data_IF_669848317108
#
_entry.id   IF_669848317108
#
_cell.length_a   1.000
_cell.length_b   1.000
_cell.length_c   1.000
_cell.angle_alpha   90.00
_cell.angle_beta   90.00
_cell.angle_gamma   90.00
#
_symmetry.space_group_name_H-M   'P 1'
#
loop_
_entity.id
_entity.type
_entity.pdbx_description
1 polymer ?
#
# COMPACT_ATOMS: atom_id res chain seq x y z
N UNK A 1 1.77 -3.40 -10.36
CA UNK A 1 0.92 -2.70 -12.08
C UNK A 1 1.07 -1.13 -10.91
N UNK A 2 1.43 -0.08 -11.52
CA UNK A 2 1.22 1.05 -11.40
C UNK A 2 -0.38 1.45 -10.84
N UNK A 3 -0.60 2.28 -9.61
CA UNK A 3 -1.65 2.32 -8.99
C UNK A 3 -1.43 3.93 -8.27
N UNK A 4 -2.69 4.67 -7.97
CA UNK A 4 -2.54 5.76 -6.99
C UNK A 4 -3.17 5.44 -5.81
N UNK A 5 -2.41 5.70 -4.90
CA UNK A 5 -2.71 5.61 -3.65
C UNK A 5 -3.84 6.82 -3.18
N UNK A 6 -5.11 6.50 -2.41
CA UNK A 6 -5.77 7.81 -2.42
C UNK A 6 -6.16 7.26 -0.65
N UNK A 7 -6.53 8.67 -0.26
CA UNK A 7 -7.28 8.33 1.44
C UNK A 7 -8.64 9.02 1.39
N UNK A 8 -10.01 8.46 1.16
CA UNK A 8 -11.31 8.78 1.17
C UNK A 8 -11.32 9.24 2.38
N UNK A 9 -12.05 10.51 2.55
CA UNK A 9 -12.58 11.32 3.76
C UNK A 9 -14.32 10.99 3.83
N UNK A 10 -14.98 10.21 4.61
CA UNK A 10 -16.10 9.83 4.67
C UNK A 10 -16.70 10.55 6.15
N UNK A 11 -18.09 10.69 5.47
CA UNK A 11 -18.69 11.76 7.09
C UNK A 11 -19.08 10.34 8.30
N UNK A 12 -18.74 11.01 9.44
CA UNK A 12 -19.41 9.59 10.57
C UNK A 12 -20.54 8.93 10.31
N UNK A 13 -21.73 9.31 10.16
CA UNK A 13 -22.68 8.46 9.38
C UNK A 13 -22.57 7.37 8.63
N UNK A 14 -21.16 6.88 8.09
CA UNK A 14 -20.93 6.60 7.03
C UNK A 14 -20.55 4.88 8.17
N UNK A 15 -20.49 4.90 9.27
CA UNK A 15 -19.80 3.46 9.77
C UNK A 15 -20.67 2.38 10.07
N UNK A 16 -21.79 2.50 9.58
CA UNK A 16 -22.57 1.60 9.26
C UNK A 16 -22.43 1.36 7.83
N UNK A 17 -22.27 1.85 6.86
CA UNK A 17 -22.01 1.14 5.77
C UNK A 17 -20.57 2.02 5.18
N UNK A 18 -19.64 1.73 5.77
CA UNK A 18 -18.32 2.25 4.62
C UNK A 18 -18.26 1.50 3.24
N UNK A 19 -18.41 0.59 2.66
CA UNK A 19 -18.41 0.19 1.45
C UNK A 19 -19.48 0.35 0.89
N UNK A 20 -20.69 0.69 1.37
CA UNK A 20 -21.80 1.39 0.17
C UNK A 20 -21.69 2.59 0.38
N UNK A 21 -20.94 4.10 1.11
CA UNK A 21 -20.72 5.12 1.25
C UNK A 21 -18.83 5.37 -0.22
N UNK A 22 -18.27 4.31 0.33
CA UNK A 22 -17.08 4.45 -0.53
C UNK A 22 -17.52 3.98 -2.11
N UNK A 23 -18.39 3.05 -2.57
CA UNK A 23 -18.97 3.02 -3.61
C UNK A 23 -19.33 4.26 -4.29
N UNK A 24 -20.52 5.24 -3.55
CA UNK A 24 -20.75 6.60 -3.68
C UNK A 24 -19.60 7.52 -4.10
N UNK A 25 -18.48 7.57 -3.31
CA UNK A 25 -18.06 8.29 -3.13
C UNK A 25 -16.75 8.15 -4.31
N UNK A 26 -16.69 7.03 -4.92
CA UNK A 26 -15.54 6.98 -5.83
C UNK A 26 -16.16 7.23 -7.16
N UNK A 27 -17.49 6.73 -7.42
CA UNK A 27 -17.85 6.55 -8.70
C UNK A 27 -17.85 7.89 -9.49
N UNK A 28 -18.04 8.78 -9.40
CA UNK A 28 -17.36 10.13 -10.45
C UNK A 28 -16.36 10.07 -11.00
N UNK A 29 -15.31 9.40 -10.22
CA UNK A 29 -14.03 9.45 -10.96
C UNK A 29 -13.30 8.01 -11.82
N UNK A 30 -14.78 6.90 -12.02
CA UNK A 30 -14.67 5.41 -12.66
C UNK A 30 -13.81 5.61 -13.62
N UNK A 31 -13.05 5.14 -14.87
CA UNK A 31 -12.79 4.98 -16.05
C UNK A 31 -13.46 4.79 -17.17
N UNK A 32 -14.57 4.02 -17.29
CA UNK A 32 -15.10 3.05 -17.94
C UNK A 32 -16.74 3.53 -17.82
N UNK A 33 -16.88 4.61 -18.03
CA UNK A 33 -18.53 5.08 -18.09
C UNK A 33 -18.56 6.04 -18.75
N UNK A 34 -19.44 6.09 -20.02
CA UNK A 34 -19.64 6.76 -20.92
C UNK A 34 -20.92 8.31 -20.12
N UNK A 35 -20.57 8.31 -18.78
CA UNK A 35 -21.69 9.05 -17.92
C UNK A 35 -20.19 9.71 -17.12
N UNK A 36 -18.77 9.47 -17.54
CA UNK A 36 -17.92 10.59 -16.61
C UNK A 36 -17.04 11.18 -17.61
N UNK A 37 -16.08 12.09 -17.92
CA UNK A 37 -15.70 12.90 -18.46
C UNK A 37 -14.28 12.22 -18.73
N UNK A 38 -13.86 11.63 -19.97
CA UNK A 38 -12.17 11.20 -19.75
C UNK A 38 -11.32 11.90 -19.01
N UNK A 39 -11.34 13.18 -18.70
CA UNK A 39 -10.14 13.64 -17.94
C UNK A 39 -10.64 13.63 -16.39
N UNK A 40 -11.69 12.63 -15.93
CA UNK A 40 -12.04 12.71 -14.43
C UNK A 40 -11.80 11.24 -14.18
N UNK A 41 -11.40 10.46 -15.18
CA UNK A 41 -11.44 8.78 -14.90
C UNK A 41 -9.87 8.46 -14.20
N UNK A 42 -10.35 8.03 -12.50
CA UNK A 42 -8.90 8.21 -12.08
C UNK A 42 -8.42 6.90 -11.38
N UNK A 43 -9.61 5.61 -11.83
CA UNK A 43 -9.64 4.23 -11.90
C UNK A 43 -10.22 3.43 -12.38
N UNK A 44 -10.31 2.07 -12.56
CA UNK A 44 -11.11 1.00 -12.67
C UNK A 44 -11.14 -0.52 -12.20
N UNK A 45 -9.79 -0.34 -10.90
CA UNK A 45 -10.12 -1.11 -10.18
C UNK A 45 -9.96 -0.69 -8.38
N UNK A 46 -10.28 -1.15 -7.35
CA UNK A 46 -9.87 -0.44 -5.95
C UNK A 46 -9.53 -1.43 -5.14
N UNK A 47 -8.84 -1.41 -4.08
CA UNK A 47 -8.46 -2.22 -2.94
C UNK A 47 -8.70 -1.33 -1.47
N UNK A 48 -8.89 -1.74 -0.56
CA UNK A 48 -8.70 -0.97 0.86
C UNK A 48 -7.30 -2.05 1.19
N UNK A 49 -6.19 -1.40 1.43
CA UNK A 49 -5.01 -2.26 2.30
C UNK A 49 -4.90 -0.70 2.84
N UNK A 50 -3.69 -1.18 3.52
CA UNK A 50 -2.38 -0.36 4.27
C UNK A 50 -2.03 -1.46 5.44
N UNK A 51 -3.16 -1.93 6.23
CA UNK A 51 -3.11 -2.47 6.94
C UNK A 51 -1.70 -3.40 7.41
N UNK A 52 -1.35 -4.61 6.19
CA UNK A 52 -0.76 -5.85 6.21
C UNK A 52 0.72 -5.02 5.89
N UNK A 53 1.12 -3.94 4.66
CA UNK A 53 2.34 -3.30 4.14
C UNK A 53 2.71 -2.39 4.79
N UNK A 54 2.35 -1.86 5.80
CA UNK A 54 2.46 -0.43 6.70
C UNK A 54 2.38 0.71 6.17
N UNK A 55 1.56 0.67 5.24
CA UNK A 55 1.38 1.86 3.83
C UNK A 55 -0.51 2.50 4.44
N UNK A 56 -0.70 2.43 5.60
CA UNK A 56 -1.56 2.40 6.29
C UNK A 56 -1.81 3.47 7.36
N UNK A 57 -2.50 3.43 8.12
CA UNK A 57 -2.70 4.15 9.51
C UNK A 57 -1.94 3.44 10.37
N UNK A 58 -1.45 4.06 11.55
CA UNK A 58 -0.89 3.90 12.51
C UNK A 58 -2.29 4.15 13.70
N UNK A 59 -2.47 3.19 14.38
CA UNK A 59 -3.41 3.21 15.31
C UNK A 59 -3.16 3.54 16.77
N UNK A 60 -4.01 4.56 17.46
CA UNK A 60 -3.49 5.28 18.57
C UNK A 60 -3.56 4.19 19.75
N UNK A 61 -2.27 4.70 20.79
CA UNK A 61 -2.45 3.50 21.72
C UNK A 61 -3.72 2.86 22.23
N UNK A 62 -4.29 2.00 23.06
CA UNK A 62 -5.12 1.52 23.33
C UNK A 62 -6.15 1.09 22.84
N UNK A 63 -6.22 1.33 21.17
CA UNK A 63 -7.52 1.16 20.25
C UNK A 63 -6.85 0.42 19.54
N UNK A 64 -6.23 -0.57 19.43
CA UNK A 64 -5.80 -1.70 18.46
C UNK A 64 -6.58 -2.69 18.39
N UNK A 65 -7.48 -3.38 19.23
CA UNK A 65 -9.00 -3.89 19.16
C UNK A 65 -9.73 -3.50 18.64
N UNK A 66 -10.29 -1.74 18.41
CA UNK A 66 -11.58 -1.16 18.57
C UNK A 66 -11.73 -1.93 17.12
N UNK A 67 -13.41 -2.06 17.67
CA UNK A 67 -13.99 -2.97 15.91
C UNK A 67 -14.35 -2.30 15.25
N UNK A 68 -14.55 -0.30 15.15
CA UNK A 68 -14.53 0.48 14.23
C UNK A 68 -13.40 0.59 13.21
N UNK A 69 -11.82 -0.19 13.03
CA UNK A 69 -11.18 -0.12 12.90
C UNK A 69 -11.54 -0.56 11.25
N UNK A 70 -10.92 -0.30 10.80
CA UNK A 70 -10.97 -0.92 9.05
C UNK A 70 -10.16 -1.28 8.81
N UNK A 71 -9.94 -3.20 7.94
CA UNK A 71 -8.80 -3.57 7.68
C UNK A 71 -8.69 -3.74 6.24
N UNK A 72 -7.74 -4.43 5.71
CA UNK A 72 -7.15 -4.86 4.26
C UNK A 72 -8.66 -5.51 3.67
N UNK A 73 -8.77 -5.07 2.74
CA UNK A 73 -9.84 -6.83 1.93
C UNK A 73 -8.46 -7.38 1.65
N UNK A 74 -9.36 -8.88 1.28
CA UNK A 74 -8.87 -9.97 0.67
C UNK A 74 -7.48 -9.40 -0.39
N UNK A 75 -6.65 -9.94 -0.72
CA UNK A 75 -5.83 -9.83 -1.92
C UNK A 75 -6.42 -10.22 -3.10
N UNK A 76 -5.95 -10.25 -4.61
CA UNK A 76 -6.65 -10.56 -5.54
C UNK A 76 -7.01 -12.02 -5.43
N UNK A 77 -6.31 -12.86 -4.95
CA UNK A 77 -6.86 -14.84 -4.76
C UNK A 77 -7.73 -14.68 -3.64
N UNK A 78 -8.17 -13.83 -3.30
CA UNK A 78 -9.49 -14.17 -1.77
C UNK A 78 -8.19 -14.68 -0.85
N UNK A 79 -7.11 -14.23 -0.42
CA UNK A 79 -6.38 -14.68 0.42
C UNK A 79 -6.58 -13.27 1.80
N UNK A 80 -6.41 -13.96 3.08
CA UNK A 80 -6.70 -12.39 4.15
C UNK A 80 -5.85 -11.71 3.75
N UNK A 81 -5.38 -10.33 4.06
CA UNK A 81 -4.68 -9.76 4.63
C UNK A 81 -4.28 -9.07 6.39
N UNK A 82 -4.43 -9.94 6.95
CA UNK A 82 -4.43 -9.53 8.59
C UNK A 82 -3.40 -8.20 8.57
N UNK A 83 -3.87 -7.06 9.46
CA UNK A 83 -3.10 -6.02 9.68
C UNK A 83 -2.01 -6.30 10.35
N UNK A 84 -0.80 -5.77 10.31
CA UNK A 84 0.22 -5.77 11.22
C UNK A 84 0.01 -5.15 13.00
N UNK A 85 -0.33 -5.98 14.03
CA UNK A 85 -0.46 -5.41 14.84
C UNK A 85 -0.59 -3.56 14.96
N UNK A 86 -1.41 -3.07 15.32
CA UNK A 86 -1.11 -1.45 15.24
C UNK A 86 -1.37 -0.90 14.34
N UNK A 87 -1.66 -1.45 13.33
CA UNK A 87 -1.65 -0.64 12.32
C UNK A 87 -3.22 -1.16 11.21
N UNK A 88 -3.80 -0.53 10.49
CA UNK A 88 -4.63 -0.49 10.02
C UNK A 88 -4.71 0.56 8.49
N UNK A 89 -6.17 -0.28 7.67
CA UNK A 89 -6.31 0.26 6.37
C UNK A 89 -7.34 1.68 6.64
N UNK A 90 -7.80 1.58 7.53
CA UNK A 90 -8.95 3.35 7.98
C UNK A 90 -9.85 2.70 9.33
N UNK A 91 -10.40 3.81 9.44
CA UNK A 91 -11.22 3.45 11.35
C UNK A 91 -11.32 5.66 10.94
N UNK A 92 -12.33 5.88 12.07
CA UNK A 92 -12.75 7.08 12.41
C UNK A 92 -11.28 7.84 13.05
N UNK A 93 -11.14 9.17 12.45
CA UNK A 93 -9.42 9.79 12.81
C UNK A 93 -9.40 10.05 14.13
N UNK A 94 -10.39 9.93 14.99
CA UNK A 94 -9.52 9.97 16.56
C UNK A 94 -9.57 8.73 17.11
N UNK A 95 -9.32 7.41 16.60
CA UNK A 95 -8.49 5.91 16.65
C UNK A 95 -7.22 6.23 15.78
N UNK A 96 -6.68 7.04 15.14
CA UNK A 96 -5.85 6.97 14.48
C UNK A 96 -4.62 8.20 14.58
N UNK A 97 -3.49 7.89 14.64
CA UNK A 97 -2.00 7.95 15.54
C UNK A 97 -1.29 9.35 14.53
N UNK A 98 -2.09 10.70 14.45
CA UNK A 98 -1.26 11.62 13.22
C UNK A 98 0.21 12.45 13.75
N UNK A 99 0.09 11.81 15.28
CA UNK A 99 1.46 12.38 15.82
C UNK A 99 2.75 11.62 15.52
N UNK A 100 2.76 10.36 15.14
CA UNK A 100 3.57 9.66 14.29
C UNK A 100 3.66 9.07 13.44
N UNK A 101 3.03 9.64 12.25
CA UNK A 101 2.41 9.26 11.18
C UNK A 101 3.19 8.10 10.11
N UNK A 102 4.95 8.12 11.15
CA UNK A 102 5.77 6.91 10.20
C UNK A 102 5.95 5.35 11.28
N UNK A 103 4.33 5.47 12.31
CA UNK A 103 4.99 4.39 13.27
C UNK A 103 3.89 3.16 12.13
N UNK A 104 3.28 3.21 11.46
CA UNK A 104 2.65 2.08 10.30
C UNK A 104 3.57 1.65 9.88
N UNK A 105 4.78 2.56 9.07
CA UNK A 105 5.96 1.66 8.07
C UNK A 105 6.74 1.01 9.41
N UNK A 106 7.16 1.49 10.41
CA UNK A 106 8.17 1.32 11.22
C UNK A 106 7.48 -0.40 11.96
N UNK A 107 6.37 -0.31 12.43
CA UNK A 107 6.04 -1.42 12.32
C UNK A 107 5.83 -2.55 11.68
N UNK A 108 5.10 -2.38 9.80
CA UNK A 108 5.75 -2.96 9.24
C UNK A 108 6.84 -3.93 8.78
N UNK A 109 7.69 -2.78 8.80
CA UNK A 109 9.22 -3.63 8.58
C UNK A 109 9.45 -3.74 9.72
N UNK A 110 9.55 -3.69 10.93
CA UNK A 110 9.67 -4.29 11.94
C UNK A 110 8.99 -5.99 11.88
N UNK A 111 7.78 -5.99 11.41
CA UNK A 111 7.04 -7.25 11.29
C UNK A 111 8.01 -8.21 10.32
N UNK A 112 8.28 -7.60 8.80
CA UNK A 112 8.70 -8.42 7.71
C UNK A 112 10.04 -8.55 8.82
N UNK A 113 11.07 -8.14 8.81
CA UNK A 113 12.32 -8.55 9.89
C UNK A 113 11.60 -9.69 10.73
N UNK A 114 10.63 -9.49 11.95
CA UNK A 114 10.55 -10.37 12.09
C UNK A 114 10.19 -12.14 11.67
N UNK A 115 9.17 -12.09 10.88
CA UNK A 115 9.01 -13.11 10.10
C UNK A 115 10.12 -13.74 9.29
N UNK A 116 10.84 -12.93 8.91
CA UNK A 116 12.15 -13.26 7.99
C UNK A 116 13.13 -14.09 8.72
N UNK A 117 13.55 -13.68 10.34
CA UNK A 117 14.46 -14.67 11.03
C UNK A 117 13.43 -15.52 11.59
N UNK A 118 12.32 -15.45 11.64
CA UNK A 118 11.63 -16.77 12.63
C UNK A 118 11.43 -18.11 11.61
N UNK A 119 11.08 -17.30 10.17
CA UNK A 119 10.96 -18.31 9.34
C UNK A 119 12.90 -18.87 8.86
N UNK A 120 13.71 -18.03 8.45
CA UNK A 120 14.74 -18.73 8.46
C UNK A 120 15.50 -19.83 9.69
N UNK A 121 14.89 -19.44 11.01
CA UNK A 121 15.26 -20.24 12.44
C UNK A 121 14.42 -22.11 11.84
N UNK A 122 13.49 -21.87 11.24
CA UNK A 122 12.44 -23.10 10.72
C UNK A 122 12.79 -23.82 9.39
N UNK A 123 13.23 -23.10 8.62
CA UNK A 123 13.68 -23.88 6.95
C UNK A 123 14.89 -23.73 6.68
N UNK A 124 15.57 -24.92 5.84
CA UNK A 124 16.65 -24.66 5.30
C UNK A 124 17.32 -23.50 4.60
N UNK A 125 18.22 -22.90 4.84
CA UNK A 125 19.01 -21.73 4.58
C UNK A 125 18.57 -21.91 2.79
N UNK A 126 18.36 -20.75 2.40
CA UNK A 126 17.82 -20.40 1.02
C UNK A 126 19.34 -20.22 0.39
N UNK A 127 19.65 -20.46 -1.26
CA UNK A 127 20.42 -20.42 -1.68
C UNK A 127 20.28 -19.22 -2.53
N UNK A 128 21.09 -18.28 -2.19
CA UNK A 128 20.91 -16.67 -2.87
C UNK A 128 21.01 -16.52 -4.39
N UNK A 129 20.19 -15.42 -3.98
CA UNK A 129 19.56 -15.31 -5.74
C UNK A 129 20.45 -14.67 -6.65
N UNK A 130 21.57 -13.91 -6.43
CA UNK A 130 22.70 -14.09 -7.14
C UNK A 130 23.68 -15.22 -7.40
N UNK A 131 22.96 -16.65 -7.03
CA UNK A 131 23.67 -17.48 -7.82
C UNK A 131 22.83 -18.24 -8.28
N UNK A 132 21.38 -18.05 -8.93
CA UNK A 132 20.49 -18.26 -9.42
C UNK A 132 20.92 -17.48 -11.30
N UNK A 133 21.16 -16.38 -10.81
CA UNK A 133 21.48 -15.23 -11.52
C UNK A 133 22.60 -15.69 -12.39
N UNK A 134 23.90 -16.15 -11.39
CA UNK A 134 25.04 -16.32 -12.26
C UNK A 134 24.96 -17.58 -13.07
N UNK A 135 24.44 -18.82 -12.98
CA UNK A 135 24.13 -19.99 -13.17
C UNK A 135 22.92 -19.73 -14.51
N UNK A 136 21.83 -19.15 -14.40
CA UNK A 136 21.01 -18.43 -15.65
C UNK A 136 21.82 -17.52 -17.02
N UNK A 137 23.07 -17.26 -16.27
CA UNK A 137 24.04 -16.44 -17.15
C UNK A 137 25.01 -16.77 -17.72
N UNK A 138 25.27 -17.80 -17.21
CA UNK A 138 26.59 -18.54 -17.66
C UNK A 138 26.78 -20.16 -18.17
N UNK A 139 25.43 -20.73 -17.94
CA UNK A 139 25.03 -22.06 -18.12
C UNK A 139 24.02 -22.25 -19.02
N UNK A 140 24.16 -22.42 -19.99
CA UNK A 140 22.86 -22.51 -21.06
C UNK A 140 21.99 -23.27 -20.85
N UNK A 141 22.55 -24.64 -19.99
CA UNK A 141 21.55 -25.81 -19.69
C UNK A 141 20.97 -25.66 -18.29
N UNK A 142 21.27 -24.60 -17.41
CA UNK A 142 20.51 -24.24 -16.17
C UNK A 142 18.98 -24.08 -16.54
N UNK A 143 18.62 -23.09 -17.35
CA UNK A 143 17.33 -22.58 -17.37
C UNK A 143 17.40 -22.45 -19.16
N UNK A 144 16.72 -23.64 -19.84
CA UNK A 144 16.79 -23.93 -21.69
C UNK A 144 15.62 -23.07 -21.79
N UNK A 145 15.85 -21.93 -22.29
CA UNK A 145 15.40 -21.31 -23.41
C UNK A 145 14.54 -20.35 -22.54
N UNK A 146 15.19 -20.03 -21.44
CA UNK A 146 14.97 -18.55 -20.51
C UNK A 146 15.09 -17.32 -21.06
N UNK A 147 14.70 -16.57 -22.00
CA UNK A 147 15.36 -15.63 -22.26
C UNK A 147 15.17 -14.39 -21.20
N UNK A 148 14.32 -14.05 -20.53
CA UNK A 148 13.84 -13.27 -19.66
C UNK A 148 13.59 -13.57 -17.86
N UNK A 149 14.75 -14.87 -17.53
CA UNK A 149 14.90 -15.21 -16.10
C UNK A 149 13.28 -15.54 -15.82
N UNK A 150 12.23 -15.84 -15.92
CA UNK A 150 11.32 -16.46 -16.04
C UNK A 150 11.19 -17.40 -15.24
N UNK A 151 11.72 -18.71 -15.56
CA UNK A 151 12.36 -19.93 -14.93
C UNK A 151 12.90 -19.81 -13.78
N UNK A 152 14.00 -19.05 -14.22
CA UNK A 152 15.24 -18.45 -12.80
C UNK A 152 14.20 -18.30 -11.96
N UNK A 153 13.63 -17.18 -11.92
CA UNK A 153 13.35 -16.53 -10.64
C UNK A 153 11.85 -17.57 -9.97
N UNK A 154 11.36 -18.43 -10.75
CA UNK A 154 10.49 -19.01 -10.16
C UNK A 154 11.21 -20.01 -9.33
N UNK A 155 12.58 -20.66 -9.82
CA UNK A 155 13.16 -21.94 -9.39
C UNK A 155 13.67 -21.15 -7.90
N UNK A 156 14.02 -19.93 -8.11
CA UNK A 156 14.46 -19.45 -6.55
C UNK A 156 13.34 -19.31 -6.04
N UNK A 157 12.08 -18.84 -6.10
CA UNK A 157 11.05 -18.51 -5.21
C UNK A 157 10.58 -19.65 -4.59
N UNK A 158 10.72 -21.33 -5.29
CA UNK A 158 9.76 -22.54 -4.99
C UNK A 158 11.06 -22.55 -3.51
N UNK A 159 12.26 -22.14 -3.41
CA UNK A 159 12.77 -22.52 -2.33
C UNK A 159 12.08 -22.69 -1.04
N UNK A 160 12.43 -23.47 0.09
CA UNK A 160 10.74 -23.49 1.01
C UNK A 160 10.74 -21.68 1.98
N UNK A 161 12.18 -21.65 2.14
CA UNK A 161 12.12 -19.87 2.68
C UNK A 161 11.15 -19.23 1.99
N UNK A 162 12.27 -19.00 0.50
CA UNK A 162 11.47 -17.70 -0.33
C UNK A 162 10.36 -18.08 0.02
N UNK A 163 9.20 -19.08 -0.98
CA UNK A 163 8.33 -18.89 -0.92
C UNK A 163 7.68 -18.88 0.19
N UNK A 164 7.60 -19.26 1.54
CA UNK A 164 7.30 -19.02 2.83
C UNK A 164 7.28 -17.46 2.95
N UNK A 165 8.02 -17.08 2.68
CA UNK A 165 8.24 -15.77 2.75
C UNK A 165 7.45 -14.89 2.52
N UNK A 166 7.57 -15.24 0.61
CA UNK A 166 7.31 -14.05 0.03
C UNK A 166 5.87 -14.34 -0.27
N UNK A 167 4.91 -15.38 0.34
CA UNK A 167 3.83 -15.79 0.17
C UNK A 167 3.02 -15.23 1.60
N UNK A 168 3.62 -14.74 2.59
CA UNK A 168 2.78 -14.43 3.53
C UNK A 168 2.96 -13.02 3.48
N UNK A 169 1.38 -12.15 4.16
CA UNK A 169 1.09 -11.07 3.99
C UNK A 169 2.02 -10.15 4.68
N UNK A 170 2.84 -10.57 5.75
CA UNK A 170 3.89 -9.35 6.38
C UNK A 170 4.63 -9.38 5.69
N UNK A 171 5.48 -9.65 4.31
CA UNK A 171 6.38 -9.36 3.46
C UNK A 171 6.15 -8.44 2.59
N UNK A 172 5.53 -7.41 3.44
CA UNK A 172 5.68 -5.90 2.61
C UNK A 172 4.48 -5.62 1.50
N UNK A 173 4.27 -6.95 1.46
CA UNK A 173 3.51 -7.24 0.02
C UNK A 173 4.45 -7.03 -1.80
N UNK A 174 6.01 -7.02 -0.78
CA UNK A 174 7.24 -7.01 -2.07
C UNK A 174 7.92 -8.38 -2.32
N UNK A 175 6.18 -8.91 -2.45
CA UNK A 175 6.51 -10.84 -3.96
C UNK A 175 7.23 -10.44 -4.57
N UNK A 176 7.62 -9.56 -5.09
CA UNK A 176 7.85 -9.28 -6.78
C UNK A 176 9.01 -9.73 -6.97
N UNK A 177 9.73 -10.74 -7.68
CA UNK A 177 11.23 -10.95 -7.88
C UNK A 177 10.95 -10.29 -9.58
N UNK A 178 11.98 -9.81 -9.35
CA UNK A 178 11.74 -9.20 -11.82
C UNK A 178 13.56 -8.49 -11.49
N UNK A 179 13.68 -8.11 -12.70
CA UNK A 179 14.51 -7.10 -12.82
C UNK A 179 14.08 -5.80 -12.69
N UNK A 180 15.17 -5.38 -12.09
CA UNK A 180 14.51 -3.56 -11.94
C UNK A 180 15.75 -3.07 -12.84
N UNK A 181 15.21 -2.66 -14.77
CA UNK A 181 15.73 -2.03 -15.82
C UNK A 181 16.88 -2.96 -16.01
N UNK A 182 17.62 -3.41 -16.67
CA UNK A 182 18.65 -3.65 -17.82
C UNK A 182 19.63 -5.22 -16.60
N UNK A 183 19.99 -4.57 -15.69
CA UNK A 183 21.32 -5.14 -14.97
C UNK A 183 21.21 -5.97 -13.73
N UNK A 184 19.77 -5.56 -12.71
CA UNK A 184 20.06 -5.98 -10.98
C UNK A 184 18.87 -6.80 -11.19
N UNK A 185 18.48 -8.14 -11.19
CA UNK A 185 17.69 -8.98 -10.20
C UNK A 185 17.04 -8.17 -8.48
N UNK A 186 16.02 -7.57 -8.48
CA UNK A 186 15.11 -7.41 -7.34
C UNK A 186 14.85 -8.13 -6.14
N UNK A 187 15.36 -8.26 -4.99
CA UNK A 187 14.94 -9.20 -4.21
C UNK A 187 14.15 -8.70 -2.96
N UNK A 188 13.42 -8.72 -2.24
CA UNK A 188 13.06 -8.41 -1.01
C UNK A 188 13.93 -7.80 -0.46
N UNK A 189 14.35 -6.36 0.39
CA UNK A 189 15.36 -6.31 1.15
C UNK A 189 15.38 -7.10 2.01
N UNK A 190 14.76 -7.52 3.14
CA UNK A 190 15.40 -7.83 4.01
C UNK A 190 16.22 -9.46 3.98
N UNK A 191 15.46 -10.36 2.60
CA UNK A 191 16.45 -11.25 1.90
C UNK A 191 17.86 -11.02 1.84
N UNK A 192 19.32 -11.24 2.38
CA UNK A 192 20.35 -10.57 2.52
C UNK A 192 20.76 -8.92 3.01
N UNK A 193 20.09 -8.62 3.53
CA UNK A 193 19.94 -7.39 4.62
C UNK A 193 21.23 -7.80 5.99
N UNK A 194 22.41 -7.21 5.83
CA UNK A 194 23.30 -7.17 6.63
C UNK A 194 23.47 -6.08 7.89
N UNK A 195 22.77 -6.46 8.90
CA UNK A 195 22.58 -5.69 10.22
C UNK A 195 21.61 -5.85 11.15
N UNK A 196 21.49 -5.09 11.80
CA UNK A 196 20.48 -5.05 12.92
C UNK A 196 19.14 -4.94 12.67
N UNK A 197 18.02 -5.41 13.22
CA UNK A 197 16.55 -4.86 13.14
C UNK A 197 16.15 -3.42 13.28
N UNK A 198 17.09 -2.87 14.25
CA UNK A 198 17.31 -1.51 14.38
C UNK A 198 17.69 -0.62 12.81
N UNK A 199 18.71 -0.51 12.42
CA UNK A 199 19.09 -0.73 11.24
C UNK A 199 18.22 -1.05 10.16
N UNK A 200 18.02 -1.85 9.85
CA UNK A 200 16.87 -2.31 9.07
C UNK A 200 15.50 -2.01 9.05
N UNK A 201 14.75 -1.47 10.27
CA UNK A 201 13.66 -0.88 10.45
C UNK A 201 14.08 1.03 10.21
N UNK A 202 15.30 1.35 10.41
CA UNK A 202 15.39 3.03 10.15
C UNK A 202 15.80 3.12 8.52
N UNK A 203 16.28 2.32 8.06
CA UNK A 203 16.17 2.01 6.51
C UNK A 203 15.15 1.69 5.41
N UNK A 204 14.57 0.74 6.44
CA UNK A 204 12.97 0.55 5.28
C UNK A 204 12.08 1.07 5.99
N UNK A 205 11.73 1.80 6.90
CA UNK A 205 10.74 2.36 7.71
C UNK A 205 10.77 3.50 6.44
N UNK A 206 9.30 3.90 5.51
CA UNK A 206 9.37 5.28 4.53
C UNK A 206 9.75 6.33 5.10
N UNK A 207 10.73 7.54 4.57
CA UNK A 207 11.05 8.51 5.33
C UNK A 207 9.57 9.64 5.36
N UNK A 208 8.70 8.90 5.32
CA UNK A 208 7.39 9.60 5.25
C UNK A 208 6.23 8.88 4.78
N UNK A 209 5.05 9.53 5.57
CA UNK A 209 3.75 8.27 5.06
C UNK A 209 3.70 8.40 3.79
N UNK A 210 2.95 7.68 2.68
CA UNK A 210 3.17 7.46 1.43
C UNK A 210 2.12 8.93 1.19
N UNK A 211 3.09 9.23 0.08
CA UNK A 211 2.16 10.20 -0.60
C UNK A 211 1.01 10.12 -1.33
N UNK A 212 0.11 10.00 -0.73
CA UNK A 212 -1.47 9.42 -1.43
C UNK A 212 -2.17 10.98 -1.88
N UNK A 213 -3.03 11.05 -2.72
CA UNK A 213 -4.33 11.87 -2.94
C UNK A 213 -5.30 11.86 -2.02
N UNK A 214 -6.02 12.95 -2.32
CA UNK A 214 -7.16 12.68 -0.97
C UNK A 214 -8.93 13.07 -1.66
N UNK A 215 -9.59 11.95 -1.06
CA UNK A 215 -10.85 12.45 -1.66
C UNK A 215 -11.69 12.89 -0.66
N UNK A 216 -11.72 14.10 -0.55
CA UNK A 216 -12.35 15.03 0.67
C UNK A 216 -13.75 14.90 0.79
N UNK A 217 -14.40 14.71 1.34
CA UNK A 217 -15.58 14.47 2.33
C UNK A 217 -16.92 15.72 1.08
N UNK A 218 -16.97 16.60 1.05
CA UNK A 218 -16.80 17.21 0.12
C UNK A 218 -16.61 17.27 -1.58
N UNK A 219 -16.17 16.17 -1.80
CA UNK A 219 -16.17 15.29 -3.21
C UNK A 219 -15.09 16.09 -4.18
N UNK A 220 -13.74 16.66 -3.56
CA UNK A 220 -12.71 16.86 -4.56
C UNK A 220 -11.65 16.00 -4.31
N UNK A 221 -11.33 15.58 -5.43
CA UNK A 221 -9.73 14.76 -5.72
C UNK A 221 -8.71 15.48 -5.70
N UNK A 222 -8.01 15.59 -4.77
CA UNK A 222 -6.71 16.44 -4.83
C UNK A 222 -5.74 15.42 -4.89
N UNK A 223 -4.95 15.84 -5.92
CA UNK A 223 -3.56 15.09 -6.22
C UNK A 223 -2.31 15.32 -6.09
N UNK A 224 -1.60 15.08 -4.85
CA UNK A 224 -1.01 15.44 -4.13
C UNK A 224 -1.14 17.10 -3.93
N UNK A 225 -0.35 17.78 -4.41
CA UNK A 225 -0.25 19.57 -4.44
C UNK A 225 -0.73 20.34 -5.54
N UNK A 226 -0.91 19.20 -6.98
CA UNK A 226 -0.96 20.00 -8.35
C UNK A 226 -2.15 19.82 -8.84
N UNK A 227 -3.12 19.48 -8.41
CA UNK A 227 -4.59 19.15 -8.93
C UNK A 227 -5.97 18.60 -8.14
N UNK A 228 -7.15 19.59 -8.64
CA UNK A 228 -8.00 19.28 -7.49
C UNK A 228 -9.17 18.58 -8.75
N UNK A 229 -9.94 17.99 -8.86
CA UNK A 229 -11.22 17.39 -9.43
C UNK A 229 -11.68 17.49 -8.46
N UNK A 230 -13.64 17.91 -9.02
CA UNK A 230 -14.52 18.08 -8.40
C UNK A 230 -15.30 16.85 -8.55
N UNK A 231 -16.22 16.14 -8.00
CA UNK A 231 -17.11 14.84 -7.99
C UNK A 231 -18.47 15.51 -8.92
N UNK A 232 -18.70 16.56 -8.57
CA UNK A 232 -19.70 16.99 -9.34
C UNK A 232 -20.42 17.39 -10.42
N UNK A 233 -19.19 18.12 -10.71
CA UNK A 233 -18.63 19.35 -12.00
C UNK A 233 -17.66 19.31 -13.24
N UNK A 234 -17.99 19.60 -13.89
CA UNK A 234 -16.82 19.03 -15.23
C UNK A 234 -15.41 20.16 -14.96
N UNK A 235 -14.88 19.31 -15.21
CA UNK A 235 -13.42 20.53 -14.53
C UNK A 235 -13.53 21.66 -15.26
N UNK A 236 -13.57 22.16 -16.27
CA UNK A 236 -13.44 23.35 -16.53
C UNK A 236 -14.80 24.41 -16.21
N UNK A 237 -15.73 24.23 -15.74
CA UNK A 237 -16.75 24.85 -15.17
C UNK A 237 -17.29 24.25 -13.91
N UNK A 238 -16.73 24.03 -12.69
CA UNK A 238 -17.12 23.74 -11.83
C UNK A 238 -17.26 25.35 -11.03
N UNK A 239 -18.23 25.63 -10.39
CA UNK A 239 -18.65 26.85 -9.88
C UNK A 239 -18.16 26.88 -8.31
N UNK A 240 -17.85 25.54 -7.84
CA UNK A 240 -17.22 25.55 -7.01
C UNK A 240 -15.54 25.93 -6.43
N UNK A 241 -15.41 26.91 -4.80
CA UNK A 241 -13.80 27.24 -5.08
C UNK A 241 -12.99 25.67 -5.05
N UNK A 242 -12.25 25.27 -5.38
CA UNK A 242 -11.31 24.56 -5.03
C UNK A 242 -10.67 24.63 -3.57
N UNK A 243 -10.23 23.98 -3.30
CA UNK A 243 -9.71 23.14 -1.99
C UNK A 243 -8.41 24.52 -2.48
N UNK A 244 -7.71 25.44 -1.27
CA UNK A 244 -6.83 25.87 -1.38
C UNK A 244 -4.90 25.12 -1.35
N UNK A 245 -4.53 25.02 -2.87
CA UNK A 245 -3.79 23.95 -2.97
C UNK A 245 -2.06 24.45 -2.15
N UNK A 246 -2.59 25.89 -1.93
CA UNK A 246 -1.12 27.04 -1.39
C UNK A 246 -0.89 26.67 0.01
N UNK A 247 -2.20 26.42 0.64
CA UNK A 247 -2.28 25.90 1.81
C UNK A 247 -2.05 24.88 2.23
N UNK A 248 -2.20 23.57 1.17
CA UNK A 248 -2.06 21.99 1.37
C UNK A 248 -0.79 21.85 1.39
N UNK A 249 -0.57 21.82 2.76
CA UNK A 249 0.98 21.52 3.41
C UNK A 249 1.44 20.13 2.93
N UNK A 250 0.66 18.57 3.19
CA UNK A 250 0.72 17.51 3.15
C UNK A 250 -0.73 16.78 3.24
N UNK A 251 -1.05 15.74 2.43
CA UNK A 251 -2.14 15.17 2.79
C UNK A 251 -2.51 14.25 4.39
N UNK A 252 -1.76 14.48 4.88
CA UNK A 252 -1.50 13.71 6.55
C UNK A 252 -1.65 14.90 7.32
N UNK A 253 -1.13 15.93 7.44
CA UNK A 253 -1.69 17.29 7.94
C UNK A 253 -3.32 18.06 8.01
N UNK A 254 -3.71 17.56 6.58
CA UNK A 254 -5.39 17.93 6.49
C UNK A 254 -5.98 16.86 7.42
N UNK A 255 -5.66 15.50 6.72
CA UNK A 255 -6.22 14.73 7.34
C UNK A 255 -6.30 14.49 8.97
N UNK A 256 -5.14 14.77 9.67
CA UNK A 256 -4.69 15.24 11.10
C UNK A 256 -6.06 16.52 11.63
N UNK A 257 -6.63 17.60 11.05
CA UNK A 257 -7.11 18.28 11.02
C UNK A 257 -8.64 18.20 10.99
N UNK A 258 -9.23 16.69 10.58
CA UNK A 258 -10.54 16.76 10.64
C UNK A 258 -11.38 16.32 11.85
N UNK A 259 -12.84 16.05 11.52
CA UNK A 259 -13.11 16.02 13.18
C UNK A 259 -12.88 14.77 13.23
N UNK A 260 -13.14 14.13 14.90
CA UNK A 260 -12.54 12.95 14.72
C UNK A 260 -13.10 11.66 14.44
N UNK A 261 -14.76 12.02 14.04
CA UNK A 261 -16.07 10.84 13.87
C UNK A 261 -15.50 10.77 11.62
N UNK A 262 -14.91 11.59 11.75
CA UNK A 262 -14.08 11.46 10.01
C UNK A 262 -13.59 10.38 10.07
N UNK A 263 -14.56 9.65 8.45
CA UNK A 263 -14.15 7.91 8.64
C UNK A 263 -12.94 8.07 7.79
N UNK A 264 -11.80 7.67 7.74
CA UNK A 264 -10.43 7.63 6.78
C UNK A 264 -10.05 6.39 6.61
N UNK A 265 -10.46 6.48 5.14
CA UNK A 265 -9.96 5.18 4.26
C UNK A 265 -8.79 4.92 3.76
N UNK A 266 -7.76 4.05 3.70
CA UNK A 266 -6.64 4.01 2.58
C UNK A 266 -6.86 3.11 1.53
N UNK A 267 -7.18 3.94 0.33
CA UNK A 267 -6.90 2.75 -0.68
C UNK A 267 -5.70 2.74 -1.41
N UNK A 268 -6.15 1.56 -2.39
CA UNK A 268 -5.38 1.78 -3.50
C UNK A 268 -5.84 1.39 -4.81
N UNK A 269 -5.76 2.56 -6.21
CA UNK A 269 -6.96 2.81 -7.37
C UNK A 269 -5.56 1.87 -7.98
N UNK A 270 -5.75 0.78 -8.84
CA UNK A 270 -5.51 0.87 -10.20
C UNK A 270 -6.40 1.56 -11.33
N UNK A 271 -5.48 2.25 -12.50
CA UNK A 271 -5.80 3.11 -13.45
C UNK A 271 -5.39 2.57 -15.03
#
# INVERSE_FOLDING_TARGET
MAGVWVTVCLPGAAAGDVEGALTKALAPFFIDTADNPVDRGMWDARHITGGSDGTGFAVAAGHWDDPRLIHDEPGYLGLPLPSIPGVCGGGPRALLDFSQPALASERAAAASWDLWHDLSARHAPAVPLAVFVDRWRNDPDAFPGDRWGDEMLAAYRDQPLIKAYLDHPHSLNMGYLGFVGSMAPSEHPVIGYEGTRAEYVREFTASGPPITDVLTADGWWVEGRTNAVHASCEPESCPHDPPDLSTWQDSEAYLADLPGDTILVRLHCHA
#
